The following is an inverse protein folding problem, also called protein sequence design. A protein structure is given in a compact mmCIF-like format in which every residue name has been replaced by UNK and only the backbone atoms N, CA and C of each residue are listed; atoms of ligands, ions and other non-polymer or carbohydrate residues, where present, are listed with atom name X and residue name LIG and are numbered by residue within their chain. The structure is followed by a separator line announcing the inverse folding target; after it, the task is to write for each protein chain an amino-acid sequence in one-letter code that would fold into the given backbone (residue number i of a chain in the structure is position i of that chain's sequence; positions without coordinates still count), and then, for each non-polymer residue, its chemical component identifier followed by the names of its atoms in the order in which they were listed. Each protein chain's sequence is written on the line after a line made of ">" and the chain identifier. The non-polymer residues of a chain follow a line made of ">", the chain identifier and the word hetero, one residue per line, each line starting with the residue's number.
data_IF_999541866020
#
_entry.id   IF_999541866020
#
_cell.length_a   1.000
_cell.length_b   1.000
_cell.length_c   1.000
_cell.angle_alpha   90.00
_cell.angle_beta   90.00
_cell.angle_gamma   90.00
#
_symmetry.space_group_name_H-M   'P 1'
#
loop_
_entity.id
_entity.type
_entity.pdbx_description
1 polymer ?
#
# COMPACT_ATOMS: atom_id res chain seq x y z
N UNK A 1 -6.37 -8.03 -17.34
CA UNK A 1 -6.76 -7.02 -18.19
C UNK A 1 -6.86 -5.40 -17.28
N UNK A 2 -6.49 -4.92 -17.93
CA UNK A 2 -5.98 -3.49 -17.30
C UNK A 2 -6.92 -2.71 -17.34
N UNK A 3 -7.28 -2.06 -16.21
CA UNK A 3 -8.54 -1.46 -16.09
C UNK A 3 -8.02 -0.21 -17.12
N UNK A 4 -8.85 0.29 -17.74
CA UNK A 4 -8.88 0.92 -19.22
C UNK A 4 -9.30 2.51 -18.29
N UNK A 5 -8.11 3.24 -17.64
CA UNK A 5 -8.42 4.72 -16.88
C UNK A 5 -8.21 5.67 -17.97
N UNK A 6 -8.92 6.76 -17.77
CA UNK A 6 -8.90 7.77 -18.66
C UNK A 6 -7.33 8.62 -19.01
N UNK A 7 -6.94 9.47 -20.05
CA UNK A 7 -5.86 9.80 -20.57
C UNK A 7 -5.19 10.71 -19.09
N UNK A 8 -4.15 10.23 -18.71
CA UNK A 8 -3.86 11.47 -17.17
C UNK A 8 -4.01 11.04 -16.38
N UNK A 9 -5.18 9.84 -15.71
CA UNK A 9 -5.29 9.77 -14.73
C UNK A 9 -4.35 9.37 -13.62
N UNK A 10 -3.66 8.69 -13.94
CA UNK A 10 -2.17 8.26 -13.02
C UNK A 10 -1.40 9.72 -12.75
N UNK A 11 -1.28 10.77 -13.51
CA UNK A 11 -0.72 11.54 -13.06
C UNK A 11 -1.17 12.62 -11.84
N UNK A 12 -2.50 12.57 -12.09
CA UNK A 12 -3.07 12.95 -10.29
C UNK A 12 -3.16 12.63 -9.68
N UNK A 13 -2.17 13.06 -8.52
CA UNK A 13 -1.98 12.65 -6.87
C UNK A 13 -3.49 11.82 -6.48
N UNK A 14 -4.25 13.01 -6.52
CA UNK A 14 -5.62 12.07 -5.81
C UNK A 14 -6.34 10.61 -6.22
N UNK A 15 -5.88 10.45 -7.89
CA UNK A 15 -6.42 9.34 -8.29
C UNK A 15 -5.58 8.58 -7.84
N UNK A 16 -4.01 8.60 -7.44
CA UNK A 16 -3.36 7.16 -6.64
C UNK A 16 -3.90 7.29 -5.49
N UNK A 17 -4.39 8.46 -4.40
CA UNK A 17 -4.52 8.17 -3.29
C UNK A 17 -5.56 7.23 -3.31
N UNK A 18 -6.87 7.99 -4.04
CA UNK A 18 -7.83 7.36 -3.66
C UNK A 18 -8.22 5.49 -4.50
N UNK A 19 -7.24 5.27 -5.13
CA UNK A 19 -6.83 3.82 -5.66
C UNK A 19 -6.14 3.05 -4.39
N UNK A 20 -5.47 3.96 -4.10
CA UNK A 20 -4.41 3.50 -2.24
C UNK A 20 -5.49 3.06 -1.37
N UNK A 21 -6.55 3.90 -0.95
CA UNK A 21 -7.56 3.82 -0.33
C UNK A 21 -8.40 2.70 -0.41
N UNK A 22 -8.46 2.51 -1.54
CA UNK A 22 -8.98 1.10 -2.24
C UNK A 22 -8.69 -0.44 -1.65
N UNK A 23 -7.23 -0.26 -1.99
CA UNK A 23 -6.31 -1.30 -1.63
C UNK A 23 -6.16 -1.29 0.06
N UNK A 24 -6.13 0.09 0.93
CA UNK A 24 -6.17 0.18 2.26
C UNK A 24 -7.26 -0.66 3.01
N UNK A 25 -8.57 -0.59 2.63
CA UNK A 25 -9.68 -0.69 2.79
C UNK A 25 -9.76 -1.89 2.86
N UNK A 26 -9.15 -2.86 2.01
CA UNK A 26 -8.80 -4.29 1.47
C UNK A 26 -7.63 -4.81 2.99
N UNK A 27 -6.52 -4.16 2.91
CA UNK A 27 -5.41 -4.93 3.86
C UNK A 27 -6.04 -4.46 4.94
N UNK A 28 -6.63 -3.53 5.47
CA UNK A 28 -6.47 -2.39 6.62
C UNK A 28 -5.01 -2.03 7.33
N UNK A 29 -4.24 -1.84 6.25
CA UNK A 29 -3.07 -1.16 6.35
C UNK A 29 -2.44 -0.42 5.46
N UNK A 30 -1.29 0.57 5.20
CA UNK A 30 -0.55 1.01 3.96
C UNK A 30 -0.12 -0.09 3.42
N UNK A 31 -0.03 -0.31 2.19
CA UNK A 31 0.14 -1.23 1.27
C UNK A 31 1.88 -1.40 1.28
N UNK A 32 2.29 -2.33 1.16
CA UNK A 32 4.26 -2.39 0.79
C UNK A 32 3.95 -2.80 -0.87
N UNK A 33 4.77 -2.55 -1.51
CA UNK A 33 5.56 -2.66 -2.81
C UNK A 33 4.36 -4.16 -3.42
N UNK A 34 5.19 -5.14 -2.08
CA UNK A 34 5.13 -6.56 -2.30
C UNK A 34 3.35 -6.72 -2.33
N UNK A 35 3.05 -6.50 -1.45
CA UNK A 35 1.35 -6.70 -1.75
C UNK A 35 0.37 -5.92 -2.83
N UNK A 36 0.66 -4.36 -3.18
CA UNK A 36 0.04 -4.26 -4.78
C UNK A 36 0.62 -4.83 -5.78
N UNK A 37 1.59 -5.94 -5.74
CA UNK A 37 2.44 -6.59 -6.74
C UNK A 37 1.12 -8.04 -6.30
N UNK A 38 1.04 -8.73 -5.31
CA UNK A 38 0.04 -9.89 -5.48
C UNK A 38 -1.36 -9.33 -5.42
N UNK A 39 -2.26 -8.02 -5.18
CA UNK A 39 -3.24 -7.79 -5.35
C UNK A 39 -3.23 -6.93 -6.32
N UNK A 40 -2.49 -7.73 -7.30
CA UNK A 40 -2.53 -7.27 -9.07
C UNK A 40 -2.49 -5.91 -10.07
N UNK A 41 -2.37 -5.22 -8.23
CA UNK A 41 -2.28 -3.51 -8.57
C UNK A 41 -1.40 -2.86 -9.25
N UNK A 42 -0.75 -3.65 -10.25
CA UNK A 42 0.64 -2.65 -10.63
C UNK A 42 0.83 -1.54 -11.38
N UNK A 43 -0.95 -1.31 -11.72
CA UNK A 43 -0.93 0.18 -12.66
C UNK A 43 -0.93 1.18 -11.36
N UNK A 44 -0.91 0.98 -10.24
CA UNK A 44 -0.62 2.07 -9.17
C UNK A 44 0.90 2.28 -8.65
N UNK A 45 1.56 1.13 -9.07
CA UNK A 45 3.19 1.11 -8.81
C UNK A 45 3.30 1.97 -10.05
N UNK A 46 3.20 1.49 -11.30
CA UNK A 46 3.75 2.50 -12.53
C UNK A 46 2.91 3.59 -12.61
N UNK A 47 2.19 4.29 -12.28
CA UNK A 47 1.49 5.21 -12.02
C UNK A 47 2.40 6.45 -10.88
N UNK A 48 3.09 5.55 -10.09
CA UNK A 48 3.66 6.40 -9.06
C UNK A 48 5.05 6.52 -9.92
N UNK A 49 5.64 5.03 -10.27
CA UNK A 49 6.85 5.40 -11.03
C UNK A 49 6.92 6.13 -11.81
N UNK A 50 6.07 6.17 -13.04
CA UNK A 50 6.08 7.42 -14.11
C UNK A 50 5.71 8.74 -14.25
N UNK A 51 4.96 8.90 -12.79
CA UNK A 51 4.38 10.38 -12.73
C UNK A 51 4.53 11.33 -11.38
N UNK A 52 5.21 10.23 -10.30
CA UNK A 52 5.10 10.89 -9.07
C UNK A 52 6.87 10.51 -8.56
N UNK A 53 7.64 10.19 -9.35
CA UNK A 53 9.35 10.01 -8.78
C UNK A 53 9.10 8.82 -8.28
N UNK A 54 7.96 7.64 -8.25
CA UNK A 54 8.57 6.27 -7.73
C UNK A 54 8.38 5.82 -5.95
N UNK A 55 8.11 7.08 -5.69
CA UNK A 55 8.13 7.02 -4.03
C UNK A 55 6.99 6.90 -3.29
N UNK A 56 6.71 5.34 -3.11
CA UNK A 56 5.61 5.03 -2.76
C UNK A 56 5.06 5.44 -1.24
N UNK A 57 6.03 5.59 -0.19
CA UNK A 57 6.80 6.31 0.85
C UNK A 57 6.15 8.37 1.42
N UNK A 58 6.24 8.76 -0.13
CA UNK A 58 5.11 10.27 0.05
C UNK A 58 3.83 10.04 0.06
N UNK A 59 3.30 9.19 -0.38
CA UNK A 59 1.64 8.82 -0.47
C UNK A 59 1.28 8.56 0.49
N UNK A 60 2.24 7.74 1.74
CA UNK A 60 2.16 6.96 3.16
C UNK A 60 2.00 8.40 4.27
N UNK A 61 2.95 9.16 4.03
CA UNK A 61 3.24 10.34 4.68
C UNK A 61 2.14 11.39 4.09
N UNK A 62 1.66 11.68 3.06
CA UNK A 62 0.86 12.53 3.04
C UNK A 62 -0.69 11.76 3.38
N UNK A 63 -0.79 10.66 3.04
CA UNK A 63 -2.21 9.88 3.60
C UNK A 63 -2.16 10.34 5.17
N UNK A 64 -1.24 10.39 5.80
CA UNK A 64 -0.94 11.02 7.64
C UNK A 64 -1.00 9.41 8.04
N UNK A 65 -0.26 8.38 7.39
CA UNK A 65 -0.15 7.44 7.93
C UNK A 65 0.89 7.22 8.89
N UNK A 66 1.51 6.63 9.87
CA UNK A 66 2.76 6.99 10.83
C UNK A 66 3.78 5.57 10.08
N UNK A 67 5.27 6.45 10.22
CA UNK A 67 6.16 5.79 9.75
C UNK A 67 5.94 3.94 9.85
N UNK A 68 6.27 3.23 8.90
CA UNK A 68 6.16 1.88 9.19
C UNK A 68 6.88 1.49 10.32
N UNK A 69 6.47 0.90 11.41
CA UNK A 69 6.58 0.03 12.59
C UNK A 69 7.68 -0.78 11.88
N UNK A 70 8.54 -0.37 11.95
CA UNK A 70 9.90 -1.36 11.47
C UNK A 70 9.94 -2.10 12.71
N UNK A 71 8.72 -3.28 13.03
CA UNK A 71 9.30 -4.51 14.00
C UNK A 71 10.22 -5.14 13.50
N UNK A 72 10.73 -4.89 14.96
CA UNK A 72 12.78 -5.11 15.10
C UNK A 72 12.68 -6.73 14.52
N UNK A 73 13.87 -6.89 14.05
CA UNK A 73 14.45 -7.67 13.26
C UNK A 73 14.52 -9.21 14.20
N UNK A 74 13.23 -9.93 14.13
CA UNK A 74 13.15 -11.11 14.93
C UNK A 74 11.40 -11.34 15.35
N UNK A 75 10.79 -10.06 14.76
CA UNK A 75 9.54 -10.16 15.43
C UNK A 75 8.42 -10.95 15.20
N UNK A 76 8.51 -11.41 13.71
CA UNK A 76 7.71 -12.70 12.56
C UNK A 76 8.46 -13.85 13.25
N UNK A 77 9.33 -14.09 14.24
CA UNK A 77 9.93 -15.35 14.65
C UNK A 77 9.63 -15.66 15.78
N UNK A 78 8.89 -14.84 16.51
CA UNK A 78 8.14 -15.34 17.46
C UNK A 78 6.73 -15.42 17.35
N UNK A 79 6.53 -16.66 17.87
CA UNK A 79 4.71 -17.24 17.80
C UNK A 79 4.01 -16.39 18.75
N UNK A 80 4.44 -15.76 19.63
CA UNK A 80 3.54 -15.17 20.73
C UNK A 80 2.76 -13.61 19.83
N UNK A 81 3.68 -13.70 18.88
CA UNK A 81 3.81 -12.38 17.66
C UNK A 81 2.38 -12.42 16.95
N UNK A 82 2.45 -13.66 16.44
CA UNK A 82 1.69 -14.27 15.55
C UNK A 82 -0.26 -14.36 16.11
N UNK A 83 0.08 -15.15 17.58
CA UNK A 83 -1.76 -15.09 18.16
C UNK A 83 -2.22 -14.01 18.77
N UNK A 84 -1.38 -12.74 18.69
CA UNK A 84 -1.74 -11.66 19.20
C UNK A 84 -2.70 -11.33 17.81
N UNK A 85 -1.62 -10.84 16.66
CA UNK A 85 -2.50 -10.37 15.94
C UNK A 85 -3.76 -11.35 15.08
N UNK A 86 -3.48 -12.62 14.98
CA UNK A 86 -4.78 -13.40 14.47
C UNK A 86 -5.78 -13.50 15.56
N UNK A 87 -5.87 -12.81 17.12
CA UNK A 87 -6.84 -12.48 18.09
C UNK A 87 -7.33 -11.38 17.46
N UNK A 88 -7.00 -10.08 16.58
CA UNK A 88 -7.83 -9.20 16.29
C UNK A 88 -8.69 -9.26 15.05
N UNK A 89 -8.50 -10.47 14.73
CA UNK A 89 -9.36 -10.82 13.22
C UNK A 89 -10.79 -11.63 13.59
N UNK A 90 -10.88 -11.85 14.64
CA UNK A 90 -11.85 -12.61 15.34
C UNK A 90 -13.36 -11.13 16.17
#
# INVERSE_FOLDING_TARGET
>A
MGKNRPKGFWKDRENIMGELERVIQNLEHFPSHLELRKEKEWAILQGIRNYHGGRLLSFRDEMGYPPRDDKPAGFWLDFDNLDTELAQVI
#
